data_IF_013943231880
#
_entry.id   IF_013943231880
#
_cell.length_a   1.000
_cell.length_b   1.000
_cell.length_c   1.000
_cell.angle_alpha   90.00
_cell.angle_beta   90.00
_cell.angle_gamma   90.00
#
_symmetry.space_group_name_H-M   'P 1'
#
loop_
_entity.id
_entity.type
_entity.pdbx_description
1 polymer ?
#
# COMPACT_ATOMS: atom_id res chain seq x y z
N UNK A 1 66.54 7.98 -47.40
CA UNK A 1 65.44 8.33 -47.61
C UNK A 1 64.59 7.83 -46.47
N UNK A 2 64.37 8.25 -45.00
CA UNK A 2 63.47 7.81 -43.88
C UNK A 2 62.23 8.07 -44.26
N UNK A 3 61.37 7.06 -44.35
CA UNK A 3 59.77 7.30 -44.11
C UNK A 3 59.29 7.00 -42.67
N UNK A 4 58.61 8.30 -42.54
CA UNK A 4 57.87 8.50 -41.30
C UNK A 4 56.65 8.01 -41.58
N UNK A 5 56.00 6.90 -40.58
CA UNK A 5 54.94 6.30 -40.63
C UNK A 5 53.69 7.41 -39.23
N UNK A 6 53.16 8.06 -39.62
CA UNK A 6 52.23 8.79 -38.52
C UNK A 6 51.48 7.62 -38.35
N UNK A 7 51.23 6.80 -36.99
CA UNK A 7 49.75 6.24 -36.45
C UNK A 7 49.00 7.06 -35.56
N UNK A 8 47.95 7.58 -36.11
CA UNK A 8 46.59 7.58 -35.76
C UNK A 8 45.98 7.36 -34.88
N UNK A 9 46.23 7.80 -33.48
CA UNK A 9 45.00 6.92 -32.63
C UNK A 9 43.76 7.15 -32.55
N UNK A 10 43.26 6.61 -33.06
CA UNK A 10 41.57 6.69 -33.06
C UNK A 10 41.45 5.99 -31.30
N UNK A 11 40.50 7.05 -30.78
CA UNK A 11 40.19 6.57 -29.10
C UNK A 11 38.83 6.95 -29.32
N UNK A 12 38.29 5.51 -29.06
CA UNK A 12 37.23 5.16 -28.65
C UNK A 12 36.40 5.42 -27.21
N UNK A 13 35.57 6.63 -27.20
CA UNK A 13 34.98 6.82 -26.39
C UNK A 13 33.65 5.82 -26.15
N UNK A 14 33.88 4.92 -24.97
CA UNK A 14 32.75 3.89 -24.81
C UNK A 14 31.77 4.72 -24.03
N UNK A 15 30.48 5.00 -24.48
CA UNK A 15 29.39 5.27 -23.82
C UNK A 15 28.99 4.09 -22.58
N UNK A 16 29.03 3.92 -21.31
CA UNK A 16 28.21 3.06 -20.49
C UNK A 16 26.80 3.62 -20.22
N UNK A 17 26.01 2.88 -21.15
CA UNK A 17 25.08 3.32 -20.90
C UNK A 17 24.51 2.16 -19.06
N UNK A 18 24.45 3.28 -18.48
CA UNK A 18 23.71 2.77 -17.01
C UNK A 18 22.67 2.31 -16.96
N UNK A 19 22.35 1.02 -17.12
CA UNK A 19 21.40 0.03 -16.47
C UNK A 19 20.56 1.02 -15.82
N UNK A 20 19.73 1.64 -15.65
CA UNK A 20 18.63 2.05 -14.06
C UNK A 20 17.91 1.05 -14.18
N UNK A 21 18.01 -0.26 -13.08
CA UNK A 21 17.12 -1.40 -12.69
C UNK A 21 16.01 -0.17 -11.75
N UNK A 22 14.69 -0.62 -12.73
CA UNK A 22 13.60 -0.41 -12.46
C UNK A 22 13.46 -0.96 -10.75
N UNK A 23 13.42 -0.29 -9.60
CA UNK A 23 12.79 -0.25 -8.68
C UNK A 23 11.49 -1.24 -8.44
N UNK A 24 11.21 -2.15 -8.19
CA UNK A 24 10.52 -2.75 -8.50
C UNK A 24 8.98 -2.04 -7.65
N UNK A 25 7.95 -2.10 -7.39
CA UNK A 25 6.53 -1.57 -6.86
C UNK A 25 7.20 -2.36 -5.49
N UNK A 26 6.72 -1.31 -4.17
CA UNK A 26 7.22 -1.71 -3.13
C UNK A 26 6.20 -0.86 -1.61
N UNK A 27 5.58 -1.65 -0.93
CA UNK A 27 5.18 -0.97 0.09
C UNK A 27 5.98 -1.46 1.69
N UNK A 28 6.00 0.02 1.92
CA UNK A 28 6.85 -0.23 3.28
C UNK A 28 6.24 0.40 4.57
N UNK A 29 6.27 -0.25 6.27
CA UNK A 29 5.47 0.82 7.25
C UNK A 29 6.48 0.51 8.49
N UNK A 30 6.73 2.01 9.03
CA UNK A 30 7.47 1.69 10.62
C UNK A 30 6.39 1.64 11.49
N UNK A 31 5.46 1.72 11.39
CA UNK A 31 4.49 1.07 12.47
C UNK A 31 4.82 -0.32 13.06
N UNK A 32 4.94 -1.22 12.33
CA UNK A 32 4.98 -2.94 13.01
C UNK A 32 6.66 -2.57 13.00
N UNK A 33 6.97 -3.34 14.60
CA UNK A 33 8.34 -3.76 14.73
C UNK A 33 8.83 -5.32 14.84
N UNK A 34 9.59 -5.52 14.20
CA UNK A 34 9.59 -6.49 13.78
C UNK A 34 8.94 -7.37 12.82
N UNK A 35 8.22 -7.13 11.98
CA UNK A 35 6.94 -7.39 11.43
C UNK A 35 6.14 -7.72 12.09
N UNK A 36 5.98 -7.09 13.53
CA UNK A 36 4.37 -7.32 14.24
C UNK A 36 4.06 -5.81 14.21
N UNK A 37 2.58 -5.57 14.51
CA UNK A 37 1.85 -4.86 15.06
C UNK A 37 1.95 -4.02 16.26
N UNK A 38 2.04 -3.35 16.37
CA UNK A 38 1.97 -2.73 17.94
C UNK A 38 0.76 -2.04 18.83
N UNK A 39 0.79 -2.43 19.76
CA UNK A 39 -0.39 -2.16 20.18
C UNK A 39 -1.10 -0.73 20.22
N UNK A 40 -0.65 0.58 19.15
CA UNK A 40 -0.90 1.24 18.87
C UNK A 40 -2.42 0.91 17.75
N UNK A 41 -1.95 -0.28 16.77
CA UNK A 41 -2.32 -0.30 15.37
C UNK A 41 -3.81 -1.71 15.94
N UNK A 42 -4.10 -1.98 17.51
CA UNK A 42 -5.19 -3.06 17.78
C UNK A 42 -6.24 -2.18 17.88
N UNK A 43 -7.21 -2.36 18.25
CA UNK A 43 -8.43 -2.39 18.07
C UNK A 43 -8.53 -1.73 19.58
N UNK A 44 -9.81 -0.95 20.28
CA UNK A 44 -10.39 -0.12 21.40
C UNK A 44 -11.58 -0.96 21.26
N UNK A 45 -11.84 -1.95 20.74
CA UNK A 45 -13.31 -2.89 20.74
C UNK A 45 -13.04 -4.55 20.25
N UNK A 46 -14.31 -5.28 20.45
CA UNK A 46 -14.61 -6.60 20.71
C UNK A 46 -13.58 -7.27 21.50
N UNK A 47 -13.39 -6.56 22.90
CA UNK A 47 -12.00 -7.31 24.04
C UNK A 47 -11.17 -7.32 23.91
N UNK A 48 -10.79 -6.12 22.44
CA UNK A 48 -9.16 -5.77 22.57
C UNK A 48 -9.37 -4.21 23.24
N UNK A 49 -7.86 -3.67 23.58
CA UNK A 49 -7.87 -2.65 24.18
C UNK A 49 -6.19 -2.00 23.42
N UNK A 50 -6.68 -1.53 22.53
CA UNK A 50 -5.51 -0.73 21.52
C UNK A 50 -6.06 0.55 21.70
N UNK A 51 -4.96 1.63 20.55
CA UNK A 51 -5.78 2.61 20.11
C UNK A 51 -6.16 3.19 19.03
N UNK A 52 -6.12 1.89 18.05
CA UNK A 52 -6.99 2.11 16.72
C UNK A 52 -6.83 3.23 15.74
N UNK A 53 -5.02 2.68 15.96
CA UNK A 53 -4.58 3.97 15.66
C UNK A 53 -3.70 3.37 14.06
N UNK A 54 -3.87 3.97 12.75
CA UNK A 54 -3.59 3.37 11.46
C UNK A 54 -2.28 3.47 11.18
N UNK A 55 -1.86 2.05 10.56
CA UNK A 55 -0.07 2.12 10.62
C UNK A 55 0.15 3.27 9.63
N UNK A 56 1.18 3.77 9.87
CA UNK A 56 1.83 4.88 8.40
C UNK A 56 2.15 4.03 7.36
N UNK A 57 1.97 3.80 6.03
CA UNK A 57 2.28 3.35 5.16
C UNK A 57 2.70 4.11 4.00
N UNK A 58 3.98 3.66 3.53
CA UNK A 58 4.28 4.51 2.26
C UNK A 58 4.59 3.23 1.44
N UNK A 59 4.97 3.93 -0.07
CA UNK A 59 5.22 3.03 -1.45
C UNK A 59 6.20 3.99 -2.40
N UNK A 60 6.75 3.24 -2.91
CA UNK A 60 7.60 3.47 -3.71
C UNK A 60 8.04 2.47 -5.03
N UNK A 61 8.33 2.85 -6.67
CA UNK A 61 8.63 2.25 -7.50
C UNK A 61 7.27 1.85 -8.04
N UNK A 62 5.94 2.88 -8.05
CA UNK A 62 4.68 2.22 -8.73
C UNK A 62 5.29 2.24 -10.49
N UNK A 63 4.40 1.40 -11.01
CA UNK A 63 4.43 1.63 -12.58
C UNK A 63 4.36 3.15 -13.02
N UNK A 64 4.90 3.19 -14.10
CA UNK A 64 4.45 4.43 -15.34
C UNK A 64 3.21 4.66 -15.40
N UNK A 65 2.60 6.10 -15.33
CA UNK A 65 1.12 6.13 -16.00
C UNK A 65 0.20 6.00 -14.58
N UNK A 66 0.97 5.58 -13.36
CA UNK A 66 -0.21 6.01 -12.08
C UNK A 66 -0.54 7.27 -11.85
N UNK A 67 -2.05 6.97 -11.73
CA UNK A 67 -2.66 8.17 -11.44
C UNK A 67 -3.21 8.29 -10.56
N UNK A 68 -3.62 7.17 -9.69
CA UNK A 68 -4.25 7.34 -8.30
C UNK A 68 -3.68 5.80 -8.02
N UNK A 69 -4.27 5.64 -5.96
CA UNK A 69 -3.72 4.54 -5.88
C UNK A 69 -5.33 3.68 -4.88
N UNK A 70 -5.37 3.00 -4.51
CA UNK A 70 -6.41 1.74 -3.89
C UNK A 70 -4.96 1.16 -2.39
N UNK A 71 -5.45 2.01 -1.44
CA UNK A 71 -4.66 1.50 -0.18
C UNK A 71 -5.55 0.06 0.89
N UNK A 72 -5.03 -0.83 0.87
CA UNK A 72 -6.50 -1.76 1.59
C UNK A 72 -5.33 -2.29 2.67
N UNK A 73 -6.49 -2.53 4.04
CA UNK A 73 -5.55 -3.67 4.75
C UNK A 73 -6.69 -4.55 5.34
N UNK A 74 -6.09 -5.85 5.34
CA UNK A 74 -7.09 -7.04 4.99
C UNK A 74 -6.57 -8.60 5.84
N UNK A 75 -7.65 -9.40 6.51
CA UNK A 75 -6.99 -10.10 7.54
C UNK A 75 -7.40 -11.56 7.01
N UNK A 76 -6.74 -12.36 6.00
CA UNK A 76 -7.50 -13.33 5.70
C UNK A 76 -7.76 -14.32 6.35
N UNK A 77 -6.91 -14.71 7.65
CA UNK A 77 -7.00 -15.37 9.06
C UNK A 77 -8.24 -15.19 9.32
N UNK A 78 -9.37 -14.19 9.21
CA UNK A 78 -10.38 -13.90 10.39
C UNK A 78 -11.21 -14.88 9.87
N UNK A 79 -11.74 -15.59 11.17
CA UNK A 79 -12.43 -16.69 10.96
C UNK A 79 -14.25 -16.24 10.70
N UNK A 80 -14.28 -15.41 9.28
CA UNK A 80 -15.61 -15.22 9.30
C UNK A 80 -16.13 -16.15 7.81
N UNK A 81 -15.18 -16.54 7.58
CA UNK A 81 -14.95 -17.19 5.49
C UNK A 81 -15.08 -16.36 4.72
N UNK A 82 -14.70 -15.32 4.92
CA UNK A 82 -13.95 -14.79 3.94
C UNK A 82 -12.96 -13.04 4.31
N UNK A 83 -12.11 -13.74 5.37
CA UNK A 83 -11.32 -12.70 6.32
C UNK A 83 -12.54 -11.16 6.51
N UNK A 84 -11.37 -10.03 6.66
CA UNK A 84 -11.46 -9.03 7.36
C UNK A 84 -11.10 -7.76 6.66
N UNK A 85 -11.71 -6.65 6.20
CA UNK A 85 -11.47 -5.66 5.59
C UNK A 85 -11.44 -4.63 6.77
N UNK A 86 -9.62 -4.42 7.24
CA UNK A 86 -9.81 -3.58 8.49
C UNK A 86 -9.94 -1.83 8.11
N UNK A 87 -9.07 -1.50 6.67
CA UNK A 87 -9.25 -0.15 5.90
C UNK A 87 -9.40 -0.26 4.42
N UNK A 88 -10.03 0.70 3.91
CA UNK A 88 -10.31 0.56 2.52
C UNK A 88 -10.24 1.86 1.83
N UNK A 89 -9.24 2.03 1.44
CA UNK A 89 -9.17 3.60 0.69
C UNK A 89 -8.94 3.51 -0.91
N UNK A 90 -9.52 3.97 -1.47
CA UNK A 90 -10.09 4.32 -3.09
C UNK A 90 -10.00 6.15 -3.37
N UNK A 91 -9.38 6.61 -4.50
CA UNK A 91 -8.92 7.10 -4.55
C UNK A 91 -7.98 8.40 -4.36
N UNK A 92 -7.10 7.73 -4.19
CA UNK A 92 -5.88 8.44 -3.19
C UNK A 92 -4.43 8.72 -4.66
N UNK A 93 -4.78 10.31 -4.43
CA UNK A 93 -3.91 10.74 -5.61
C UNK A 93 -2.81 10.32 -5.86
N UNK A 94 -2.29 10.10 -7.25
CA UNK A 94 -0.94 9.56 -7.95
C UNK A 94 -0.16 10.32 -7.00
N UNK A 95 0.05 11.52 -6.48
CA UNK A 95 1.36 12.60 -5.62
C UNK A 95 1.42 12.08 -4.31
N UNK A 96 0.85 11.02 -4.14
CA UNK A 96 0.90 10.81 -2.93
C UNK A 96 1.83 9.73 -2.64
N UNK A 97 2.64 9.26 -1.78
CA UNK A 97 3.41 7.90 -1.67
C UNK A 97 3.21 7.44 -0.17
N UNK A 98 2.46 8.59 0.87
CA UNK A 98 2.88 7.72 2.31
C UNK A 98 1.27 8.68 3.04
N UNK A 99 0.76 7.28 3.46
CA UNK A 99 -0.01 8.00 4.68
C UNK A 99 0.34 8.10 5.94
N UNK A 100 0.42 8.89 6.56
CA UNK A 100 0.78 8.77 8.31
C UNK A 100 0.32 7.79 9.48
N UNK A 101 0.89 7.96 10.00
CA UNK A 101 -0.02 6.93 10.89
C UNK A 101 -1.11 7.65 11.68
N UNK A 102 -2.31 7.13 12.46
CA UNK A 102 -3.23 7.71 12.62
C UNK A 102 -4.43 8.12 11.66
N UNK A 103 -3.66 8.15 10.00
CA UNK A 103 -4.46 8.83 8.96
C UNK A 103 -6.24 8.46 8.89
N UNK A 104 -6.14 7.20 8.87
CA UNK A 104 -7.60 6.64 9.17
C UNK A 104 -8.32 6.32 10.50
N UNK A 105 -7.59 6.91 11.59
CA UNK A 105 -8.14 6.87 12.83
C UNK A 105 -9.53 8.06 13.16
N UNK A 106 -10.06 7.88 13.94
CA UNK A 106 -11.14 8.74 14.50
C UNK A 106 -10.33 10.38 14.37
N UNK A 107 -10.89 11.14 13.73
CA UNK A 107 -9.67 12.79 13.65
C UNK A 107 -9.26 12.55 13.00
N UNK A 108 -8.08 12.08 12.43
CA UNK A 108 -7.15 11.72 11.33
C UNK A 108 -6.97 12.59 10.07
N UNK A 109 -6.52 12.53 9.39
CA UNK A 109 -6.39 13.32 8.04
C UNK A 109 -5.89 12.52 6.96
N UNK A 110 -6.97 12.36 6.40
CA UNK A 110 -6.51 11.87 4.83
C UNK A 110 -5.89 12.80 3.73
N UNK A 111 -5.27 12.31 2.67
CA UNK A 111 -4.72 13.25 1.44
C UNK A 111 -6.31 13.77 0.74
N UNK A 112 -6.51 14.78 0.39
CA UNK A 112 -7.87 15.34 -0.46
C UNK A 112 -8.08 14.59 -1.37
N UNK A 113 -9.33 14.40 -1.38
CA UNK A 113 -9.85 13.54 -2.78
C UNK A 113 -10.18 11.85 -2.39
N UNK A 114 -9.25 11.64 -1.14
CA UNK A 114 -9.03 10.10 -1.25
C UNK A 114 -10.48 9.98 -0.38
N UNK A 115 -11.05 8.91 -0.74
CA UNK A 115 -12.39 8.14 -0.41
C UNK A 115 -12.45 7.30 0.46
N UNK A 116 -12.57 7.28 1.52
CA UNK A 116 -12.67 5.68 2.38
C UNK A 116 -14.43 4.72 2.11
N UNK A 117 -13.90 3.54 1.75
CA UNK A 117 -14.72 3.14 1.12
C UNK A 117 -15.05 2.34 2.92
N UNK A 118 -16.22 1.50 3.23
CA UNK A 118 -16.82 0.86 4.08
C UNK A 118 -16.09 -0.35 3.95
N UNK A 119 -15.18 -0.86 5.84
CA UNK A 119 -14.68 -2.21 5.69
C UNK A 119 -16.34 -2.94 5.99
N UNK A 120 -15.37 -4.08 7.09
CA UNK A 120 -16.50 -5.43 7.24
C UNK A 120 -17.30 -4.88 8.48
N UNK A 121 -16.92 -3.57 8.91
CA UNK A 121 -17.58 -3.10 10.34
C UNK A 121 -19.28 -2.36 9.80
N UNK A 122 -19.05 -1.96 8.34
CA UNK A 122 -20.45 -1.78 7.55
C UNK A 122 -20.57 -0.36 7.67
N UNK A 123 -18.77 -0.02 8.00
CA UNK A 123 -18.33 1.81 8.38
C UNK A 123 -16.92 2.36 7.48
N UNK A 124 -17.00 3.68 7.12
CA UNK A 124 -15.56 3.24 6.66
C UNK A 124 -14.61 3.51 8.23
N UNK A 125 -13.60 3.92 7.60
CA UNK A 125 -12.62 3.87 8.67
C UNK A 125 -11.31 3.12 8.98
N UNK A 126 -10.64 3.18 9.89
CA UNK A 126 -9.50 2.52 10.09
C UNK A 126 -10.22 2.11 11.19
N UNK A 127 -10.12 -0.02 11.37
CA UNK A 127 -10.70 -0.88 12.63
C UNK A 127 -9.13 -1.67 12.63
N UNK A 128 -8.42 -1.36 14.07
CA UNK A 128 -7.17 -2.07 14.43
C UNK A 128 -7.58 -3.38 14.44
N UNK A 129 -6.58 -3.90 14.30
CA UNK A 129 -6.00 -5.26 14.48
C UNK A 129 -6.95 -5.90 15.72
N UNK A 130 -7.59 -7.05 15.61
CA UNK A 130 -7.72 -7.97 17.42
C UNK A 130 -8.22 -9.46 16.72
N UNK A 131 -7.49 -10.73 16.75
CA UNK A 131 -7.47 -11.57 16.51
C UNK A 131 -8.02 -12.23 17.69
N UNK A 132 -8.29 -13.64 18.03
CA UNK A 132 -9.01 -14.09 18.78
C UNK A 132 -8.01 -14.32 19.83
N UNK A 133 -7.74 -14.47 21.10
CA UNK A 133 -6.78 -15.02 22.06
C UNK A 133 -6.23 -16.62 21.76
N UNK A 134 -5.05 -16.47 21.64
CA UNK A 134 -3.96 -17.42 21.33
C UNK A 134 -4.16 -17.36 19.94
N UNK A 135 -4.02 -16.32 19.32
CA UNK A 135 -4.05 -16.55 17.75
C UNK A 135 -3.18 -15.76 17.04
N UNK A 136 -2.60 -16.26 16.13
CA UNK A 136 -1.79 -14.55 15.28
C UNK A 136 -2.03 -14.91 13.51
N UNK A 137 -2.59 -13.74 13.38
CA UNK A 137 -3.39 -13.38 12.26
C UNK A 137 -1.77 -12.85 11.35
N UNK A 138 -2.07 -12.35 9.97
CA UNK A 138 -1.61 -11.94 8.99
C UNK A 138 -2.28 -11.07 8.82
N UNK A 139 -2.01 -9.53 8.21
CA UNK A 139 -2.79 -8.19 8.07
C UNK A 139 -1.59 -8.14 6.64
N UNK A 140 -2.24 -7.98 5.20
CA UNK A 140 -1.75 -7.67 4.06
C UNK A 140 -2.23 -6.14 4.22
N UNK A 141 -1.29 -5.74 3.71
CA UNK A 141 -1.23 -4.28 3.32
C UNK A 141 -0.70 -4.23 2.48
N UNK A 142 -2.37 -3.61 1.40
CA UNK A 142 -1.77 -3.80 -0.29
C UNK A 142 -2.13 -2.23 -0.71
N UNK A 143 -1.34 -1.84 -1.33
CA UNK A 143 -1.13 -0.75 -2.43
C UNK A 143 -1.36 -1.10 -4.04
N UNK A 144 -2.48 -0.76 -4.66
CA UNK A 144 -2.84 -0.61 -5.82
C UNK A 144 -2.12 0.72 -6.53
N UNK A 145 -1.89 0.72 -7.63
CA UNK A 145 -1.30 1.52 -8.28
C UNK A 145 -2.48 1.73 -9.21
N UNK A 146 -2.61 2.55 -10.62
CA UNK A 146 -3.99 2.94 -10.94
C UNK A 146 -3.69 3.94 -12.47
N UNK A 147 -4.39 3.18 -13.52
CA UNK A 147 -3.70 3.91 -14.20
C UNK A 147 -5.25 5.39 -14.53
N UNK A 148 -6.14 5.04 -13.62
CA UNK A 148 -7.28 6.35 -13.61
C UNK A 148 -6.92 7.22 -12.55
N UNK A 149 -7.75 8.17 -12.91
CA UNK A 149 -7.43 9.22 -11.70
C UNK A 149 -8.46 9.03 -10.68
N UNK A 150 -9.71 8.43 -10.88
CA UNK A 150 -10.66 7.93 -10.17
C UNK A 150 -11.19 6.98 -10.69
N UNK A 151 -12.08 6.11 -9.69
CA UNK A 151 -12.86 5.24 -9.63
C UNK A 151 -14.22 5.71 -9.17
N UNK A 152 -15.15 6.05 -10.12
CA UNK A 152 -16.52 6.25 -9.55
C UNK A 152 -17.06 5.23 -9.02
N UNK A 153 -16.98 5.11 -7.47
CA UNK A 153 -17.99 4.12 -6.56
C UNK A 153 -18.78 4.79 -6.31
N UNK A 154 -20.48 3.93 -5.95
CA UNK A 154 -21.18 4.36 -4.91
C UNK A 154 -20.80 4.92 -3.83
N UNK A 155 -21.70 5.15 -3.00
CA UNK A 155 -21.63 5.59 -1.43
C UNK A 155 -22.05 4.00 -0.57
N UNK A 156 -22.21 2.94 -1.95
CA UNK A 156 -22.82 1.75 -0.90
C UNK A 156 -21.85 0.80 -1.56
N UNK A 157 -20.51 1.37 -2.31
CA UNK A 157 -19.34 0.31 -2.51
C UNK A 157 -18.73 -0.21 -0.91
N UNK A 158 -18.79 -1.59 -1.82
CA UNK A 158 -18.20 -2.99 -0.94
C UNK A 158 -16.52 -2.94 -0.95
N UNK A 159 -15.65 -3.91 -0.11
CA UNK A 159 -14.31 -4.31 -0.43
C UNK A 159 -14.34 -5.06 -2.10
N UNK A 160 -15.44 -5.66 -1.74
CA UNK A 160 -15.59 -6.60 -3.20
C UNK A 160 -15.76 -5.45 -4.58
N UNK A 161 -16.56 -5.01 -4.60
CA UNK A 161 -16.81 -4.36 -5.66
C UNK A 161 -15.73 -3.28 -5.71
N UNK A 162 -14.96 -2.66 -4.83
CA UNK A 162 -13.63 -2.11 -5.37
C UNK A 162 -12.75 -2.79 -5.67
N UNK A 163 -12.70 -3.92 -5.53
CA UNK A 163 -11.57 -5.38 -6.09
C UNK A 163 -12.18 -5.68 -7.32
N UNK A 164 -13.03 -5.96 -7.62
CA UNK A 164 -13.69 -5.62 -9.44
C UNK A 164 -13.21 -4.06 -9.85
N UNK A 165 -13.97 -4.02 -9.52
CA UNK A 165 -13.03 -2.23 -10.26
C UNK A 165 -12.08 -1.42 -10.35
N UNK A 166 -10.54 -2.26 -9.64
CA UNK A 166 -9.65 -2.45 -9.41
C UNK A 166 -8.60 -3.03 -10.42
N UNK A 167 -9.69 -4.07 -11.26
CA UNK A 167 -9.14 -4.95 -11.72
C UNK A 167 -9.02 -4.75 -13.30
N UNK A 168 -9.73 -3.52 -13.80
CA UNK A 168 -9.83 -3.44 -14.94
C UNK A 168 -9.01 -2.23 -14.58
N UNK A 169 -8.55 -1.52 -13.80
CA UNK A 169 -7.66 -0.06 -14.00
C UNK A 169 -6.16 -0.57 -13.20
N UNK A 170 -5.84 -1.74 -12.65
CA UNK A 170 -4.21 -1.80 -12.18
C UNK A 170 -3.42 -1.54 -13.28
N UNK A 171 -2.34 -1.42 -13.09
CA UNK A 171 -0.82 -1.19 -13.60
C UNK A 171 -0.18 -2.40 -12.59
N UNK A 172 -0.07 -2.73 -11.08
CA UNK A 172 0.40 -2.97 -10.38
C UNK A 172 0.00 -2.79 -9.07
N UNK A 173 0.44 -3.96 -8.47
CA UNK A 173 0.29 -4.07 -6.57
C UNK A 173 1.38 -4.35 -6.28
N UNK A 174 1.73 -3.99 -5.02
CA UNK A 174 2.72 -4.35 -3.93
C UNK A 174 2.06 -4.61 -2.71
N UNK A 175 2.60 -5.78 -1.61
CA UNK A 175 2.15 -6.03 -0.79
C UNK A 175 3.08 -6.32 0.47
N UNK A 176 2.31 -5.41 1.81
CA UNK A 176 3.58 -5.87 2.92
C UNK A 176 2.54 -6.91 3.93
N UNK A 177 3.27 -7.54 4.41
CA UNK A 177 1.88 -8.74 5.59
C UNK A 177 2.52 -8.34 7.13
N UNK A 178 2.13 -7.98 7.94
CA UNK A 178 2.58 -7.75 9.03
C UNK A 178 1.61 -8.96 9.96
N UNK A 179 2.41 -9.33 11.19
CA UNK A 179 1.26 -9.80 11.94
C UNK A 179 0.77 -9.10 13.49
N UNK A 180 -0.19 -9.97 13.36
CA UNK A 180 -1.08 -9.50 14.86
C UNK A 180 -1.29 -10.60 15.57
N UNK A 181 -1.03 -10.37 17.19
CA UNK A 181 -0.98 -11.53 18.02
C UNK A 181 -1.80 -11.34 19.35
N UNK A 182 -2.58 -12.11 19.74
CA UNK A 182 -3.58 -11.69 20.92
C UNK A 182 -2.59 -13.12 21.62
#
# INVERSE_FOLDING_TARGET
MKKSFLVTGMLALSLTAGVTQAQGFKVQSTSPVNGHLQQAQYADAFGCSGKNLSPQISWSGAPQGTKSYVVTMYDPDAPTGSGWWHWVLANVPGNIHELKEGAGSPGGKLPAGTLEVRGDTGMPGYLGACPPEGQTHNYLITVHALKVDRLELPPTATPAMLGFMVQGSSLGKATLTVKGNR
#
